data_IF_322939269070
#
_entry.id   IF_322939269070
#
_cell.length_a   1.000
_cell.length_b   1.000
_cell.length_c   1.000
_cell.angle_alpha   90.00
_cell.angle_beta   90.00
_cell.angle_gamma   90.00
#
_symmetry.space_group_name_H-M   'P 1'
#
loop_
_entity.id
_entity.type
_entity.pdbx_description
1 polymer ?
#
# COMPACT_ATOMS: atom_id res chain seq x y z
N UNK A 1 -11.77 14.38 14.53
CA UNK A 1 -12.24 15.21 12.78
C UNK A 1 -13.05 14.07 12.01
N UNK A 2 -13.30 14.56 11.21
CA UNK A 2 -14.22 13.25 10.15
C UNK A 2 -14.16 13.91 8.75
N UNK A 3 -13.58 13.68 7.94
CA UNK A 3 -13.51 13.32 6.22
C UNK A 3 -14.30 12.78 5.24
N UNK A 4 -14.51 13.08 3.74
CA UNK A 4 -15.49 12.25 3.48
C UNK A 4 -14.71 12.01 2.42
N UNK A 5 -14.68 11.15 1.09
CA UNK A 5 -14.92 10.50 0.34
C UNK A 5 -15.53 9.97 -0.69
N UNK A 6 -15.98 10.41 -1.54
CA UNK A 6 -16.72 9.37 -2.69
C UNK A 6 -15.99 9.12 -4.34
N UNK A 7 -16.26 7.78 -4.00
CA UNK A 7 -15.31 6.69 -5.16
C UNK A 7 -16.51 6.41 -6.02
N UNK A 8 -16.55 6.62 -7.24
CA UNK A 8 -17.04 6.33 -7.98
C UNK A 8 -15.45 5.50 -9.18
N UNK A 9 -16.40 4.43 -9.72
CA UNK A 9 -16.02 3.20 -10.46
C UNK A 9 -16.80 3.19 -12.13
N UNK A 10 -16.46 3.52 -12.82
CA UNK A 10 -17.50 3.31 -13.88
C UNK A 10 -16.73 2.36 -15.02
N UNK A 11 -17.33 1.31 -15.62
CA UNK A 11 -16.64 0.97 -16.54
C UNK A 11 -17.58 1.48 -18.03
N UNK A 12 -16.39 1.73 -18.97
CA UNK A 12 -17.14 2.07 -20.37
C UNK A 12 -16.83 0.68 -21.29
N UNK A 13 -17.87 0.13 -21.66
CA UNK A 13 -17.86 -1.08 -23.11
C UNK A 13 -18.05 -0.18 -24.32
N UNK A 14 -16.75 -0.30 -24.92
CA UNK A 14 -16.62 0.61 -26.18
C UNK A 14 -17.44 -0.67 -27.22
N UNK A 15 -16.38 -2.26 -27.42
CA UNK A 15 -17.17 -3.30 -27.56
C UNK A 15 -16.92 -4.28 -26.77
N UNK A 16 -17.35 -5.40 -27.30
CA UNK A 16 -17.60 -6.84 -26.83
C UNK A 16 -16.26 -7.27 -26.40
N UNK A 17 -15.33 -6.66 -27.41
CA UNK A 17 -13.75 -7.11 -27.00
C UNK A 17 -12.53 -5.86 -25.85
N UNK A 18 -13.37 -4.61 -26.19
CA UNK A 18 -12.85 -3.80 -25.36
C UNK A 18 -13.32 -2.50 -24.27
N UNK A 19 -12.89 -2.87 -23.37
CA UNK A 19 -13.88 -1.48 -21.91
C UNK A 19 -12.49 -0.58 -21.60
N UNK A 20 -13.26 0.14 -21.01
CA UNK A 20 -12.19 0.97 -20.52
C UNK A 20 -12.89 0.93 -18.55
N UNK A 21 -12.04 1.69 -18.03
CA UNK A 21 -11.77 1.48 -16.67
C UNK A 21 -11.53 2.17 -15.90
N UNK A 22 -12.39 3.08 -14.89
CA UNK A 22 -11.72 4.09 -13.94
C UNK A 22 -11.82 3.97 -12.60
N UNK A 23 -11.29 4.84 -12.04
CA UNK A 23 -11.27 4.84 -10.67
C UNK A 23 -11.17 6.38 -10.20
N UNK A 24 -12.37 6.88 -9.76
CA UNK A 24 -11.88 8.51 -9.40
C UNK A 24 -12.62 8.47 -8.03
N UNK A 25 -11.48 9.44 -7.61
CA UNK A 25 -12.19 9.83 -5.94
C UNK A 25 -12.54 11.14 -6.10
N UNK A 26 -13.67 11.68 -5.34
CA UNK A 26 -14.14 13.09 -5.55
C UNK A 26 -14.12 13.17 -3.94
N UNK A 27 -13.72 14.80 -3.48
CA UNK A 27 -13.58 14.89 -2.08
C UNK A 27 -12.98 14.64 -1.32
N UNK A 28 -11.37 13.70 -2.20
CA UNK A 28 -10.45 12.73 -1.34
C UNK A 28 -9.93 13.52 -0.15
N UNK A 29 -10.59 12.51 0.87
CA UNK A 29 -9.73 13.04 2.27
C UNK A 29 -10.46 14.78 2.60
N UNK A 30 -11.44 15.45 2.32
CA UNK A 30 -11.88 16.96 2.89
C UNK A 30 -12.37 16.31 3.89
N UNK A 31 -11.26 17.28 5.06
CA UNK A 31 -12.22 17.26 6.38
C UNK A 31 -13.67 18.27 6.25
N UNK A 32 -14.47 17.71 7.16
CA UNK A 32 -15.82 18.02 6.89
C UNK A 32 -15.62 19.31 8.06
N UNK A 33 -16.59 20.86 7.11
CA UNK A 33 -16.10 21.96 8.18
C UNK A 33 -15.27 22.86 7.20
N UNK A 34 -14.88 22.57 6.31
CA UNK A 34 -14.17 23.24 5.35
C UNK A 34 -13.74 24.72 5.69
N UNK A 35 -12.27 24.58 5.62
CA UNK A 35 -11.29 25.74 6.12
C UNK A 35 -11.26 26.65 5.66
N UNK A 36 -11.92 27.98 6.02
CA UNK A 36 -12.17 29.14 5.73
C UNK A 36 -10.19 29.37 5.32
N UNK A 37 -9.48 30.32 4.74
CA UNK A 37 -8.67 31.24 4.57
C UNK A 37 -8.01 31.36 5.97
N UNK A 38 -7.38 30.50 6.36
CA UNK A 38 -6.83 30.09 7.84
C UNK A 38 -5.00 30.31 7.89
N UNK A 39 -4.64 31.84 8.20
CA UNK A 39 -3.30 32.08 8.16
C UNK A 39 -3.12 31.62 9.65
N UNK A 40 -1.93 30.44 9.73
CA UNK A 40 -1.98 29.33 10.65
C UNK A 40 -0.44 30.53 11.12
N UNK A 41 0.16 31.59 10.76
CA UNK A 41 1.21 32.66 11.17
C UNK A 41 0.49 34.11 11.94
N UNK A 42 -1.02 34.21 11.96
CA UNK A 42 -1.75 34.66 12.88
C UNK A 42 -2.66 34.45 13.67
N UNK A 43 -2.11 33.60 14.71
CA UNK A 43 -2.91 33.22 15.94
C UNK A 43 -3.40 34.28 16.47
N UNK A 44 -3.45 35.67 16.54
CA UNK A 44 -4.17 36.70 16.86
C UNK A 44 -5.50 37.11 16.22
N UNK A 45 -5.77 35.86 15.48
CA UNK A 45 -7.16 36.74 14.62
C UNK A 45 -8.50 35.09 15.47
N UNK A 46 -9.03 35.40 16.27
CA UNK A 46 -9.14 34.74 16.82
C UNK A 46 -10.99 34.64 16.30
N UNK A 47 -11.25 35.48 15.75
CA UNK A 47 -12.49 35.25 15.17
C UNK A 47 -12.61 34.73 13.67
N UNK A 48 -11.64 33.92 13.20
CA UNK A 48 -12.03 33.22 11.70
C UNK A 48 -12.75 32.24 12.05
N UNK A 49 -12.96 31.78 13.14
CA UNK A 49 -14.12 30.71 13.69
C UNK A 49 -15.87 31.34 13.23
N UNK A 50 -15.89 32.71 13.75
CA UNK A 50 -17.17 33.48 13.31
C UNK A 50 -17.04 34.25 11.56
N UNK A 51 -16.14 33.53 10.89
CA UNK A 51 -16.70 34.38 9.96
C UNK A 51 -17.69 33.44 8.91
N UNK A 52 -18.77 33.96 8.20
CA UNK A 52 -19.78 33.67 7.25
C UNK A 52 -19.03 33.00 5.86
N UNK A 53 -17.78 33.41 5.57
CA UNK A 53 -17.46 33.33 4.26
C UNK A 53 -16.28 31.93 3.93
N UNK A 54 -17.28 31.11 3.93
CA UNK A 54 -16.55 30.02 3.26
C UNK A 54 -16.36 30.14 1.89
N UNK A 55 -15.18 30.34 1.62
CA UNK A 55 -14.27 30.26 0.28
C UNK A 55 -14.12 28.73 -0.03
N UNK A 56 -14.80 28.22 -1.57
CA UNK A 56 -13.60 27.06 -1.55
C UNK A 56 -12.42 27.21 -1.47
N UNK A 57 -12.09 25.81 -0.83
CA UNK A 57 -10.78 25.45 -0.52
C UNK A 57 -9.92 26.17 -1.64
N UNK A 58 -8.82 26.75 -1.36
CA UNK A 58 -7.76 27.39 -2.51
C UNK A 58 -5.87 27.03 -2.18
N UNK A 59 -5.84 26.56 -0.80
CA UNK A 59 -4.64 26.46 -0.22
C UNK A 59 -4.02 24.85 0.28
N UNK A 60 -3.23 24.37 0.54
CA UNK A 60 -2.57 23.10 0.81
C UNK A 60 -3.51 21.77 1.27
N UNK A 61 -4.76 22.27 1.63
CA UNK A 61 -5.88 20.99 2.22
C UNK A 61 -7.18 21.71 1.36
N UNK A 62 -6.95 21.77 0.19
CA UNK A 62 -8.04 22.05 -1.29
C UNK A 62 -8.16 21.60 -1.77
N UNK A 63 -9.52 21.66 -2.62
CA UNK A 63 -9.96 21.24 -3.67
C UNK A 63 -9.03 21.34 -5.02
N UNK A 64 -8.11 21.65 -4.95
CA UNK A 64 -6.62 21.46 -6.24
C UNK A 64 -6.78 20.00 -5.87
N UNK A 65 -7.12 19.15 -4.90
CA UNK A 65 -6.76 17.89 -5.28
C UNK A 65 -8.40 16.61 -4.69
N UNK A 66 -9.40 17.63 -5.19
CA UNK A 66 -10.84 17.44 -4.50
C UNK A 66 -11.00 16.15 -5.89
N UNK A 67 -10.21 16.17 -6.98
CA UNK A 67 -10.98 14.90 -7.83
C UNK A 67 -9.43 14.29 -8.83
N UNK A 68 -9.49 13.03 -7.93
CA UNK A 68 -8.37 12.00 -8.12
C UNK A 68 -8.74 11.13 -9.10
N UNK A 69 -7.69 11.18 -10.15
CA UNK A 69 -7.63 9.91 -11.44
C UNK A 69 -6.99 9.02 -10.60
N UNK A 70 -7.42 8.05 -10.16
CA UNK A 70 -6.57 6.89 -9.51
C UNK A 70 -6.49 6.30 -10.14
N UNK A 71 -6.95 5.54 -10.98
CA UNK A 71 -6.90 4.39 -12.14
C UNK A 71 -7.75 4.94 -13.74
N UNK A 72 -7.39 4.25 -14.97
CA UNK A 72 -7.60 4.53 -15.85
C UNK A 72 -6.82 4.07 -16.52
N UNK A 73 -7.29 2.52 -17.35
CA UNK A 73 -6.89 1.26 -17.84
C UNK A 73 -7.87 0.73 -18.81
N UNK A 74 -7.10 0.46 -19.86
CA UNK A 74 -8.23 -0.39 -20.92
C UNK A 74 -8.05 -1.69 -20.82
N UNK A 75 -8.75 -2.84 -21.13
CA UNK A 75 -9.10 -4.38 -21.21
C UNK A 75 -9.43 -4.12 -22.50
N UNK A 76 -8.37 -5.24 -23.50
CA UNK A 76 -8.31 -5.73 -24.86
C UNK A 76 -8.54 -6.91 -24.59
N UNK A 77 -9.83 -7.55 -24.98
CA UNK A 77 -9.95 -9.50 -25.17
C UNK A 77 -8.96 -9.94 -26.40
N UNK A 78 -7.77 -10.16 -26.41
CA UNK A 78 -6.97 -10.60 -27.86
C UNK A 78 -6.64 -12.46 -27.93
N UNK A 79 -7.61 -12.59 -28.37
CA UNK A 79 -7.35 -14.37 -28.87
C UNK A 79 -8.00 -14.96 -27.59
N UNK A 80 -8.59 -14.66 -26.79
CA UNK A 80 -9.20 -15.11 -25.57
C UNK A 80 -8.00 -14.83 -24.15
N UNK A 81 -7.21 -14.12 -24.87
CA UNK A 81 -6.58 -13.70 -23.41
C UNK A 81 -6.41 -12.05 -23.10
N UNK A 82 -6.99 -11.64 -22.13
CA UNK A 82 -7.38 -10.10 -21.45
C UNK A 82 -5.68 -9.65 -21.78
N UNK A 83 -5.71 -8.94 -22.29
CA UNK A 83 -4.44 -7.30 -22.51
C UNK A 83 -4.93 -6.17 -21.53
N UNK A 84 -4.57 -5.93 -20.52
CA UNK A 84 -4.47 -4.70 -19.79
C UNK A 84 -3.65 -3.85 -20.11
N UNK A 85 -3.71 -2.56 -20.18
CA UNK A 85 -2.94 -1.54 -20.20
C UNK A 85 -3.61 0.20 -19.59
N UNK A 86 -2.55 0.53 -19.28
CA UNK A 86 -2.61 2.16 -18.31
C UNK A 86 -2.66 1.79 -17.07
N UNK A 87 -2.67 2.93 -16.63
CA UNK A 87 -2.69 3.05 -14.86
C UNK A 87 -3.49 2.57 -14.17
N UNK A 88 -2.88 1.41 -13.12
CA UNK A 88 -4.51 0.53 -12.39
C UNK A 88 -3.88 0.09 -11.53
N UNK A 89 -4.23 0.14 -10.00
CA UNK A 89 -3.93 -0.63 -8.64
C UNK A 89 -3.20 -1.87 -8.85
N UNK A 90 -2.20 -2.40 -7.98
CA UNK A 90 -1.52 -3.63 -7.82
C UNK A 90 -1.94 -4.14 -6.81
N UNK A 91 -2.69 -5.62 -6.70
CA UNK A 91 -2.95 -5.78 -5.08
C UNK A 91 -2.95 -7.17 -4.94
N UNK A 92 -2.28 -7.65 -4.01
CA UNK A 92 -1.34 -8.95 -4.07
C UNK A 92 -2.00 -9.94 -2.31
N UNK A 93 -2.53 -10.92 -2.78
CA UNK A 93 -2.78 -11.60 -1.09
C UNK A 93 -3.54 -10.64 -0.44
N UNK A 94 -3.38 -10.83 0.97
CA UNK A 94 -3.89 -9.42 1.69
C UNK A 94 -3.76 -8.10 1.68
N UNK A 95 -2.58 -7.69 0.66
CA UNK A 95 -2.15 -6.88 0.58
C UNK A 95 -1.06 -6.45 1.41
N UNK A 96 0.00 -6.99 1.70
CA UNK A 96 0.78 -6.96 2.97
C UNK A 96 1.84 -6.42 2.23
N UNK A 97 2.22 -6.30 1.22
CA UNK A 97 3.64 -6.09 0.10
C UNK A 97 2.69 -5.13 -1.12
N UNK A 98 1.71 -5.47 -1.29
CA UNK A 98 0.89 -4.69 -2.68
C UNK A 98 -0.28 -4.23 -2.47
N UNK A 99 -0.57 -3.00 -2.55
CA UNK A 99 -2.20 -3.05 -2.32
C UNK A 99 -2.67 -1.95 -2.86
N UNK A 100 -4.15 -2.44 -3.48
CA UNK A 100 -4.48 -1.58 -4.89
C UNK A 100 -5.39 -0.21 -4.17
N UNK A 101 -5.10 -0.17 -2.73
CA UNK A 101 -5.84 0.84 -2.27
C UNK A 101 -7.91 0.66 -2.59
N UNK A 102 -8.02 -0.29 -2.88
CA UNK A 102 -9.64 -0.04 -3.01
C UNK A 102 -10.22 -0.31 -1.58
N UNK A 103 -9.88 -0.72 -0.40
CA UNK A 103 -10.64 -0.60 0.95
C UNK A 103 -11.53 1.01 1.08
N UNK A 104 -12.57 0.79 1.54
CA UNK A 104 -12.98 2.32 1.88
C UNK A 104 -12.14 3.05 2.76
N UNK A 105 -11.45 2.72 3.84
CA UNK A 105 -10.22 3.33 4.67
C UNK A 105 -8.97 3.27 4.04
N UNK A 106 -8.92 2.94 2.40
CA UNK A 106 -7.60 3.08 2.55
C UNK A 106 -7.28 4.74 1.00
N UNK A 107 -6.01 5.23 1.95
CA UNK A 107 -5.73 6.76 1.47
C UNK A 107 -4.56 6.59 0.31
N UNK A 108 -4.24 5.41 0.70
CA UNK A 108 -2.94 5.46 -0.28
C UNK A 108 -3.04 4.50 -1.47
N UNK A 109 -2.54 3.58 -2.40
CA UNK A 109 -2.48 2.74 -2.86
C UNK A 109 -1.22 2.23 -4.24
N UNK A 110 -1.15 1.05 -4.05
CA UNK A 110 0.15 1.09 -5.29
C UNK A 110 -0.33 1.21 -6.83
N UNK A 111 -0.26 2.00 -7.29
CA UNK A 111 -0.72 2.40 -8.85
C UNK A 111 0.43 2.31 -9.48
N UNK A 112 0.31 1.96 -10.81
CA UNK A 112 1.71 1.55 -11.99
C UNK A 112 1.03 1.89 -13.11
N UNK A 113 1.98 2.74 -14.14
CA UNK A 113 1.55 2.65 -15.55
C UNK A 113 2.38 1.72 -16.04
N UNK A 114 1.17 0.51 -16.52
CA UNK A 114 1.11 -0.90 -16.44
C UNK A 114 0.97 -1.23 -18.11
N UNK A 115 1.58 -2.35 -18.80
CA UNK A 115 0.82 -3.05 -19.06
C UNK A 115 1.12 -4.64 -19.10
N UNK A 116 0.02 -5.61 -19.24
CA UNK A 116 -0.49 -6.70 -18.56
C UNK A 116 -1.23 -7.75 -19.76
N UNK A 117 -0.70 -8.83 -19.24
CA UNK A 117 -1.21 -10.13 -20.02
C UNK A 117 -1.92 -11.08 -18.69
N UNK A 118 -3.04 -11.78 -18.73
CA UNK A 118 -2.82 -12.93 -18.05
C UNK A 118 -4.05 -14.02 -19.16
N UNK A 119 -3.37 -15.58 -18.74
CA UNK A 119 -3.77 -16.78 -19.44
C UNK A 119 -4.77 -17.77 -18.05
N UNK A 120 -5.23 -18.21 -18.61
CA UNK A 120 -5.57 -19.55 -17.83
C UNK A 120 -5.64 -20.95 -18.43
N UNK A 121 -4.93 -21.57 -17.64
CA UNK A 121 -4.85 -23.18 -17.82
C UNK A 121 -5.30 -23.90 -17.08
N UNK A 122 -5.85 -24.72 -16.89
CA UNK A 122 -6.24 -25.63 -16.35
C UNK A 122 -6.94 -25.15 -14.90
N UNK A 123 -7.29 -23.89 -14.78
CA UNK A 123 -7.84 -23.42 -13.78
C UNK A 123 -6.93 -22.97 -12.76
N UNK A 124 -5.69 -22.94 -13.35
CA UNK A 124 -4.31 -22.09 -12.90
C UNK A 124 -4.36 -20.42 -13.78
N UNK A 125 -3.91 -19.33 -13.04
CA UNK A 125 -3.70 -18.47 -14.12
C UNK A 125 -2.53 -17.84 -14.10
N UNK A 126 -2.07 -17.44 -14.94
CA UNK A 126 -0.30 -16.91 -15.66
C UNK A 126 -0.51 -15.42 -15.96
N UNK A 127 0.28 -14.47 -15.28
CA UNK A 127 0.01 -13.33 -15.58
C UNK A 127 1.53 -12.71 -15.78
N UNK A 128 1.43 -11.86 -16.71
CA UNK A 128 3.06 -11.05 -16.20
C UNK A 128 2.94 -9.96 -17.18
N UNK A 129 3.26 -8.60 -16.51
CA UNK A 129 3.44 -7.73 -16.95
C UNK A 129 4.84 -6.55 -16.75
N UNK A 130 4.85 -5.26 -16.81
CA UNK A 130 6.01 -4.81 -17.08
C UNK A 130 4.81 -3.10 -16.48
N UNK A 131 6.07 -2.81 -15.77
CA UNK A 131 5.63 -1.52 -15.11
C UNK A 131 6.76 -0.23 -15.20
N UNK A 132 6.02 1.03 -15.63
CA UNK A 132 6.59 2.37 -14.98
C UNK A 132 6.29 2.31 -13.81
N UNK A 133 7.81 2.31 -12.50
CA UNK A 133 6.84 2.85 -11.23
C UNK A 133 7.12 4.07 -11.03
N UNK A 134 8.26 4.97 -11.38
CA UNK A 134 8.64 6.63 -11.54
C UNK A 134 9.19 6.98 -12.61
N UNK A 135 8.98 7.91 -13.07
CA UNK A 135 9.82 8.33 -14.36
C UNK A 135 11.28 9.23 -13.95
N UNK A 136 11.66 8.84 -12.42
CA UNK A 136 12.64 9.68 -12.48
C UNK A 136 12.84 11.00 -12.06
N UNK A 137 14.28 11.37 -11.27
CA UNK A 137 14.64 12.83 -11.48
C UNK A 137 14.78 13.76 -13.06
N UNK A 138 14.69 13.28 -13.92
CA UNK A 138 15.13 14.08 -15.49
C UNK A 138 13.73 14.02 -15.79
N UNK A 139 12.37 13.70 -15.35
CA UNK A 139 11.60 14.08 -15.48
C UNK A 139 11.06 15.74 -15.45
N UNK A 140 10.64 16.36 -16.95
CA UNK A 140 10.36 17.46 -16.58
C UNK A 140 8.40 17.74 -16.52
N UNK A 141 7.93 17.74 -15.77
CA UNK A 141 6.74 18.48 -15.63
C UNK A 141 6.75 19.56 -16.08
N UNK A 142 6.09 19.46 -17.54
CA UNK A 142 5.69 20.93 -17.76
C UNK A 142 4.74 22.00 -17.13
N UNK A 143 5.55 22.45 -15.89
CA UNK A 143 5.14 23.56 -15.25
C UNK A 143 5.09 24.86 -16.28
N UNK A 144 5.65 24.32 -17.43
CA UNK A 144 5.25 24.96 -18.39
C UNK A 144 4.11 25.65 -19.23
N UNK A 145 3.83 27.07 -19.49
CA UNK A 145 2.52 26.72 -20.44
C UNK A 145 1.92 26.40 -21.63
N UNK A 146 3.62 25.89 -21.84
CA UNK A 146 3.60 25.43 -23.71
C UNK A 146 4.26 24.18 -23.86
N UNK A 147 4.39 23.33 -23.55
CA UNK A 147 4.73 21.76 -24.07
C UNK A 147 4.58 20.50 -23.68
N UNK A 148 4.63 19.85 -24.09
CA UNK A 148 3.91 18.69 -23.50
C UNK A 148 5.12 17.97 -22.28
N UNK A 149 4.27 17.01 -21.03
CA UNK A 149 5.33 16.39 -20.07
C UNK A 149 6.60 15.66 -21.12
N UNK A 150 7.62 15.93 -21.21
CA UNK A 150 9.03 15.24 -21.55
C UNK A 150 9.39 14.78 -20.54
N UNK A 151 10.33 13.07 -20.95
CA UNK A 151 11.69 12.50 -20.07
C UNK A 151 12.90 12.86 -20.93
N UNK A 152 13.86 12.76 -20.37
CA UNK A 152 15.14 13.08 -20.96
C UNK A 152 15.51 11.58 -21.12
N UNK A 153 15.63 10.81 -20.32
CA UNK A 153 15.92 9.64 -19.95
C UNK A 153 14.96 8.51 -18.98
N UNK A 154 14.95 7.29 -19.88
CA UNK A 154 14.29 6.55 -19.23
C UNK A 154 15.43 5.36 -18.00
N UNK A 155 16.82 5.88 -17.99
CA UNK A 155 18.15 5.25 -17.17
C UNK A 155 17.23 5.92 -15.95
N UNK A 156 17.24 6.85 -15.43
CA UNK A 156 16.62 7.00 -13.93
C UNK A 156 15.27 6.64 -13.68
N UNK A 157 14.76 5.85 -14.39
CA UNK A 157 13.39 5.14 -14.22
C UNK A 157 13.35 3.85 -13.00
N UNK A 158 12.13 3.99 -12.12
CA UNK A 158 12.07 2.91 -11.89
C UNK A 158 11.45 2.02 -12.37
N UNK A 159 11.58 0.97 -13.06
CA UNK A 159 11.14 0.15 -13.72
C UNK A 159 11.16 -1.64 -13.12
N UNK A 160 10.17 -2.37 -13.59
CA UNK A 160 9.60 -3.23 -12.62
C UNK A 160 9.22 -4.60 -13.77
N UNK A 161 9.34 -5.62 -14.03
CA UNK A 161 8.91 -6.75 -14.54
C UNK A 161 8.36 -7.60 -13.56
N UNK A 162 6.52 -8.57 -13.70
CA UNK A 162 6.35 -8.99 -12.64
C UNK A 162 5.67 -10.40 -13.30
N UNK A 163 5.65 -11.64 -12.66
CA UNK A 163 4.93 -12.82 -13.30
C UNK A 163 4.31 -13.24 -12.06
N UNK A 164 2.99 -13.77 -12.20
CA UNK A 164 2.15 -14.35 -11.09
C UNK A 164 1.69 -15.50 -11.44
N UNK A 165 1.80 -16.60 -10.82
CA UNK A 165 1.00 -18.12 -11.12
C UNK A 165 -0.11 -18.42 -9.63
N UNK A 166 -1.37 -17.95 -10.24
CA UNK A 166 -1.96 -18.28 -8.93
C UNK A 166 -3.53 -18.95 -9.81
N UNK A 167 -4.25 -19.77 -8.46
CA UNK A 167 -5.55 -20.23 -8.50
C UNK A 167 -6.77 -19.75 -7.65
N UNK A 168 -7.22 -18.77 -7.84
CA UNK A 168 -8.02 -18.47 -7.46
C UNK A 168 -9.37 -17.94 -8.26
N UNK A 169 -10.78 -18.40 -7.86
CA UNK A 169 -11.79 -17.72 -8.66
C UNK A 169 -11.65 -16.29 -8.97
N UNK A 170 -11.73 -16.09 -10.44
CA UNK A 170 -12.31 -14.54 -11.12
C UNK A 170 -13.31 -14.68 -11.86
N UNK A 171 -13.81 -15.67 -12.62
CA UNK A 171 -14.94 -16.03 -13.66
C UNK A 171 -15.50 -16.09 -12.33
N UNK A 172 -17.19 -15.64 -12.87
CA UNK A 172 -18.52 -16.05 -12.29
C UNK A 172 -18.63 -17.76 -12.27
N UNK A 173 -18.31 -18.06 -13.11
CA UNK A 173 -18.27 -20.05 -12.74
C UNK A 173 -17.79 -20.21 -11.69
N UNK A 174 -16.49 -19.85 -11.67
CA UNK A 174 -15.61 -20.18 -10.32
C UNK A 174 -15.99 -19.66 -8.97
N UNK A 175 -16.50 -18.33 -9.06
CA UNK A 175 -17.52 -17.97 -8.09
C UNK A 175 -18.47 -19.36 -7.31
N UNK A 176 -19.36 -19.62 -8.41
CA UNK A 176 -20.67 -20.23 -8.28
C UNK A 176 -19.96 -21.51 -7.82
N UNK A 177 -18.97 -22.27 -8.49
CA UNK A 177 -18.59 -23.69 -8.21
C UNK A 177 -18.05 -23.20 -6.68
N UNK A 178 -17.19 -22.26 -6.50
CA UNK A 178 -16.66 -22.30 -4.95
C UNK A 178 -17.92 -22.49 -3.92
N UNK A 179 -18.56 -21.53 -4.50
CA UNK A 179 -19.69 -21.18 -3.27
C UNK A 179 -20.22 -22.85 -3.08
N UNK A 180 -20.50 -23.70 -4.64
CA UNK A 180 -21.28 -24.93 -4.09
C UNK A 180 -20.80 -25.72 -3.45
N UNK A 181 -18.86 -25.61 -3.46
CA UNK A 181 -18.34 -26.76 -2.48
C UNK A 181 -18.42 -26.39 -0.72
N UNK A 182 -18.07 -24.92 -1.03
CA UNK A 182 -18.51 -24.82 0.61
C UNK A 182 -19.72 -25.12 1.10
N UNK A 183 -21.24 -24.45 0.63
CA UNK A 183 -22.61 -24.31 1.13
C UNK A 183 -22.82 -25.99 0.96
N UNK A 184 -22.75 -26.19 -0.73
CA UNK A 184 -23.84 -27.48 -0.69
C UNK A 184 -22.72 -28.95 -0.20
N UNK A 185 -21.55 -28.54 -0.88
CA UNK A 185 -20.86 -29.99 -0.77
C UNK A 185 -20.37 -30.05 0.85
N UNK A 186 -20.15 -28.88 1.87
CA UNK A 186 -19.43 -28.94 2.71
C UNK A 186 -18.00 -29.06 2.71
N UNK A 187 -16.83 -28.74 1.35
CA UNK A 187 -15.64 -29.08 1.60
C UNK A 187 -14.95 -27.72 1.50
N UNK A 188 -13.98 -27.70 1.82
CA UNK A 188 -12.91 -26.92 2.21
C UNK A 188 -12.47 -26.27 1.21
N UNK A 189 -11.98 -24.68 0.50
CA UNK A 189 -11.68 -24.42 -0.51
C UNK A 189 -10.14 -23.87 -0.16
N UNK A 190 -9.17 -24.35 -1.10
CA UNK A 190 -8.13 -23.55 -1.11
C UNK A 190 -7.85 -22.95 -2.43
N UNK A 191 -7.27 -21.16 -2.02
CA UNK A 191 -6.90 -20.55 -2.99
C UNK A 191 -5.46 -20.70 -2.89
N UNK A 192 -4.52 -20.41 -3.63
CA UNK A 192 -3.07 -19.90 -3.64
C UNK A 192 -2.65 -19.17 -4.87
N UNK A 193 -1.20 -18.11 -4.57
CA UNK A 193 -0.56 -17.84 -5.26
C UNK A 193 0.92 -17.41 -5.63
N UNK A 194 1.97 -17.38 -6.68
CA UNK A 194 3.21 -17.04 -6.12
C UNK A 194 3.21 -15.65 -6.95
N UNK A 195 3.57 -14.77 -6.58
CA UNK A 195 4.03 -12.89 -7.52
C UNK A 195 5.52 -12.66 -7.54
N UNK A 196 5.77 -12.75 -8.32
CA UNK A 196 7.54 -12.19 -8.32
C UNK A 196 7.33 -10.92 -8.88
N UNK A 197 8.13 -10.40 -8.79
CA UNK A 197 8.49 -8.36 -8.81
C UNK A 197 10.11 -8.84 -9.28
N UNK A 198 10.75 -8.38 -10.24
CA UNK A 198 12.01 -7.96 -10.45
C UNK A 198 11.99 -6.39 -10.94
N UNK A 199 12.23 -5.67 -10.00
CA UNK A 199 12.84 -3.93 -9.92
C UNK A 199 14.47 -3.31 -10.11
N UNK A 200 14.42 -2.47 -11.04
CA UNK A 200 15.56 -2.06 -10.95
C UNK A 200 15.05 -0.64 -11.28
N UNK A 201 16.48 0.31 -11.13
CA UNK A 201 16.49 1.31 -11.06
C UNK A 201 18.30 1.92 -11.08
N UNK A 202 18.95 2.57 -12.34
CA UNK A 202 20.21 2.61 -12.39
C UNK A 202 21.05 3.90 -12.08
N UNK A 203 20.27 5.27 -12.34
CA UNK A 203 20.44 6.23 -11.71
C UNK A 203 19.37 7.49 -11.01
N UNK A 204 19.65 8.02 -10.12
CA UNK A 204 18.60 8.50 -9.29
C UNK A 204 19.19 10.04 -9.03
N UNK A 205 18.81 11.07 -7.93
CA UNK A 205 19.17 12.02 -7.87
C UNK A 205 19.90 11.56 -6.64
N UNK A 206 21.04 12.86 -6.14
CA UNK A 206 21.52 13.10 -5.46
C UNK A 206 21.26 13.85 -4.13
N UNK A 207 20.92 13.18 -2.46
CA UNK A 207 19.85 14.14 -1.54
C UNK A 207 20.45 15.51 -1.70
N UNK A 208 19.65 16.67 -1.29
CA UNK A 208 19.86 18.17 -1.47
C UNK A 208 20.79 18.38 -0.84
N UNK A 209 21.77 19.21 -0.83
CA UNK A 209 22.78 19.56 0.22
C UNK A 209 21.86 20.27 1.27
N UNK A 210 22.25 19.78 2.47
CA UNK A 210 22.19 20.71 3.72
C UNK A 210 22.99 21.54 4.68
N UNK A 211 22.93 22.71 4.76
CA UNK A 211 23.79 23.51 5.41
C UNK A 211 23.84 22.34 6.78
N UNK A 212 24.77 23.36 7.49
CA UNK A 212 25.26 22.79 9.12
C UNK A 212 24.46 23.17 9.90
N UNK A 213 22.80 23.63 10.00
CA UNK A 213 21.83 23.93 10.43
C UNK A 213 20.87 22.64 9.96
N UNK A 214 20.66 21.53 9.43
CA UNK A 214 19.75 21.17 8.44
C UNK A 214 19.02 21.47 7.13
N UNK A 215 19.17 22.87 7.15
CA UNK A 215 18.28 23.67 6.47
C UNK A 215 18.18 23.23 5.16
N UNK A 216 17.84 22.93 4.30
CA UNK A 216 18.17 22.06 2.91
C UNK A 216 17.97 23.72 2.07
N UNK A 217 19.64 23.35 0.98
CA UNK A 217 20.05 24.53 0.33
C UNK A 217 19.23 24.90 -0.91
N UNK A 218 18.50 25.39 -0.82
CA UNK A 218 17.38 25.70 -1.83
C UNK A 218 18.16 26.55 -2.69
N UNK A 219 19.20 26.18 -3.15
CA UNK A 219 19.80 26.64 -4.93
C UNK A 219 18.83 27.33 -5.90
N UNK A 220 18.71 28.25 -5.32
CA UNK A 220 17.87 28.98 -6.80
C UNK A 220 18.66 28.69 -8.27
N UNK A 221 19.26 28.91 -8.12
CA UNK A 221 20.08 28.08 -9.04
C UNK A 221 20.30 26.88 -10.30
N UNK A 222 19.19 25.93 -9.16
CA UNK A 222 19.28 24.10 -9.91
C UNK A 222 18.77 24.17 -11.19
N UNK A 223 19.92 25.49 -12.04
CA UNK A 223 19.80 25.09 -13.74
C UNK A 223 20.07 23.70 -14.62
N UNK A 224 19.04 23.25 -15.04
CA UNK A 224 19.63 21.65 -15.44
C UNK A 224 20.96 21.24 -16.08
N UNK A 225 21.66 22.29 -16.04
CA UNK A 225 23.06 22.30 -16.08
C UNK A 225 24.08 21.83 -15.13
N UNK A 226 23.38 21.30 -13.58
CA UNK A 226 24.78 21.32 -12.91
C UNK A 226 23.50 20.29 -11.68
N UNK A 227 23.05 18.52 -12.73
CA UNK A 227 22.10 17.84 -12.28
C UNK A 227 23.68 16.60 -11.93
N UNK A 228 24.28 16.41 -10.81
CA UNK A 228 24.82 14.94 -10.83
C UNK A 228 24.19 14.12 -10.27
N UNK A 229 23.66 13.07 -11.46
CA UNK A 229 22.55 12.10 -11.71
C UNK A 229 23.48 11.03 -10.53
N UNK A 230 23.09 10.27 -9.79
CA UNK A 230 23.81 9.62 -8.85
C UNK A 230 23.76 8.28 -9.41
N UNK A 231 24.79 7.33 -9.52
CA UNK A 231 24.51 5.82 -9.91
C UNK A 231 23.80 5.00 -8.69
N UNK A 232 22.91 4.36 -8.78
CA UNK A 232 21.89 3.77 -7.92
C UNK A 232 21.95 2.43 -8.13
N UNK A 233 22.34 1.96 -9.19
CA UNK A 233 22.53 0.29 -9.76
C UNK A 233 21.42 -0.84 -8.91
N UNK A 234 20.68 0.07 -8.58
CA UNK A 234 19.87 -0.58 -7.94
C UNK A 234 18.88 -1.98 -9.04
N UNK A 235 19.06 -2.71 -8.07
CA UNK A 235 17.53 -4.16 -8.42
C UNK A 235 17.54 -4.97 -7.28
N UNK A 236 16.02 -5.49 -6.96
CA UNK A 236 15.20 -6.43 -6.52
C UNK A 236 14.47 -7.69 -7.01
N UNK A 237 14.69 -8.44 -6.27
CA UNK A 237 13.87 -9.58 -6.54
C UNK A 237 12.92 -9.83 -5.66
N UNK A 238 11.77 -9.83 -5.74
CA UNK A 238 10.58 -9.54 -4.55
C UNK A 238 9.53 -10.83 -5.15
N UNK A 239 9.69 -11.81 -4.49
CA UNK A 239 8.84 -13.07 -4.21
C UNK A 239 8.03 -13.23 -2.94
N UNK A 240 6.47 -13.40 -3.36
CA UNK A 240 5.39 -13.30 -2.48
C UNK A 240 4.62 -14.37 -2.71
N UNK A 241 4.64 -15.13 -1.09
CA UNK A 241 3.34 -15.91 -1.79
C UNK A 241 2.17 -15.85 -0.98
N UNK A 242 1.37 -15.99 -1.31
CA UNK A 242 -0.16 -15.83 -1.01
C UNK A 242 -1.06 -17.71 -0.58
N UNK A 243 -1.54 -17.65 0.60
CA UNK A 243 -2.39 -19.10 0.59
C UNK A 243 -3.75 -18.37 1.66
N UNK A 244 -4.62 -19.26 0.70
CA UNK A 244 -6.35 -18.76 1.79
C UNK A 244 -6.68 -20.40 1.85
N UNK A 245 -6.87 -20.66 2.85
CA UNK A 245 -8.35 -21.97 2.92
C UNK A 245 -9.36 -21.16 3.21
N UNK A 246 -10.82 -21.78 3.05
CA UNK A 246 -11.86 -21.28 3.45
C UNK A 246 -12.45 -22.81 3.88
N UNK A 247 -13.54 -22.72 4.72
CA UNK A 247 -14.49 -23.92 5.32
C UNK A 247 -15.54 -23.76 5.97
N UNK A 248 -16.49 -23.93 5.69
CA UNK A 248 -17.58 -23.96 6.18
C UNK A 248 -18.69 -25.17 7.04
N UNK A 249 -18.44 -25.73 7.71
CA UNK A 249 -18.88 -27.28 8.13
C UNK A 249 -20.14 -27.23 8.18
N UNK A 250 -20.71 -26.00 8.63
CA UNK A 250 -22.55 -26.11 8.88
C UNK A 250 -22.58 -24.28 8.03
N UNK A 251 -24.32 -24.13 8.23
CA UNK A 251 -24.56 -22.75 7.48
C UNK A 251 -24.17 -21.65 9.00
N UNK A 252 -24.07 -22.15 10.32
CA UNK A 252 -23.73 -21.21 11.04
C UNK A 252 -21.92 -21.26 11.35
N UNK A 253 -21.25 -22.10 10.83
CA UNK A 253 -19.89 -22.11 11.32
C UNK A 253 -19.03 -21.93 9.93
N UNK A 254 -18.26 -21.16 9.77
CA UNK A 254 -16.89 -20.29 8.74
C UNK A 254 -15.69 -20.28 9.44
N UNK A 255 -14.89 -20.97 8.79
CA UNK A 255 -13.09 -20.87 9.28
C UNK A 255 -12.51 -20.39 8.12
N UNK A 256 -11.94 -19.12 8.29
CA UNK A 256 -10.95 -18.65 7.24
C UNK A 256 -9.56 -18.52 7.83
N UNK A 257 -8.48 -19.05 6.91
CA UNK A 257 -7.42 -18.84 7.20
C UNK A 257 -6.80 -18.36 5.96
N UNK A 258 -5.60 -16.81 6.03
CA UNK A 258 -5.15 -16.35 5.06
C UNK A 258 -3.79 -16.46 5.25
N UNK A 259 -2.37 -16.12 4.86
CA UNK A 259 -0.99 -16.42 4.97
C UNK A 259 -0.78 -15.41 3.89
N UNK A 260 0.25 -14.40 3.92
CA UNK A 260 0.88 -13.77 2.93
C UNK A 260 2.60 -13.89 3.45
N UNK A 261 3.47 -14.17 2.69
CA UNK A 261 4.65 -14.05 3.34
C UNK A 261 5.56 -13.83 1.80
N UNK A 262 6.22 -12.37 1.75
CA UNK A 262 6.97 -11.92 1.26
C UNK A 262 8.95 -11.71 1.64
N UNK A 263 9.50 -11.26 0.75
CA UNK A 263 10.81 -11.10 0.64
C UNK A 263 11.50 -10.03 -0.43
N UNK A 264 12.50 -9.56 0.23
CA UNK A 264 13.07 -8.54 -0.91
C UNK A 264 14.65 -9.12 -1.01
N UNK A 265 14.80 -9.58 -1.78
CA UNK A 265 16.39 -10.11 -2.30
C UNK A 265 16.87 -8.90 -3.30
N UNK A 266 18.14 -8.26 -3.06
CA UNK A 266 18.89 -7.13 -4.02
C UNK A 266 20.18 -7.02 -3.83
N UNK A 267 20.07 -5.55 -4.09
CA UNK A 267 21.15 -4.51 -4.02
C UNK A 267 20.97 -3.49 -4.59
N UNK A 268 21.68 -2.33 -3.77
CA UNK A 268 22.21 -1.08 -4.33
C UNK A 268 23.20 -0.81 -4.07
N UNK A 269 23.82 -0.26 -5.18
CA UNK A 269 25.21 -0.28 -5.54
C UNK A 269 25.89 0.94 -4.99
N UNK A 270 25.02 2.07 -5.31
CA UNK A 270 25.41 3.21 -4.07
C UNK A 270 24.49 3.97 -3.72
N UNK A 271 24.39 4.37 -1.92
CA UNK A 271 23.38 4.79 -0.99
C UNK A 271 23.73 6.01 -0.54
N UNK A 272 24.77 6.72 -0.65
CA UNK A 272 24.90 8.18 -0.18
C UNK A 272 24.50 9.28 -1.51
N UNK A 273 24.62 10.08 -1.38
CA UNK A 273 24.43 11.17 -2.01
C UNK A 273 25.52 11.48 -2.96
N UNK A 274 26.95 11.53 -2.45
CA UNK A 274 28.27 11.91 -2.90
C UNK A 274 28.69 10.41 -3.75
N UNK A 275 27.69 9.50 -3.81
CA UNK A 275 28.53 8.30 -4.65
C UNK A 275 29.46 7.54 -3.89
N UNK A 276 29.85 7.61 -2.68
CA UNK A 276 30.78 7.28 -1.54
C UNK A 276 30.71 6.30 -1.05
N UNK A 277 29.28 6.20 -0.50
CA UNK A 277 28.50 4.74 0.37
C UNK A 277 28.94 3.24 0.01
N UNK A 278 29.12 3.10 -1.04
CA UNK A 278 29.63 1.47 -1.64
C UNK A 278 28.38 0.82 -1.96
N UNK A 279 28.35 -0.39 -1.92
CA UNK A 279 27.70 -1.60 -2.21
C UNK A 279 26.74 -1.97 -1.04
N UNK A 280 25.25 -1.99 -1.15
CA UNK A 280 24.70 -2.67 0.31
C UNK A 280 23.77 -3.78 -0.49
N UNK A 281 23.88 -4.66 0.20
CA UNK A 281 22.46 -5.87 0.11
C UNK A 281 20.85 -5.85 0.58
N UNK A 282 19.93 -6.01 0.04
CA UNK A 282 18.81 -6.12 0.49
C UNK A 282 18.47 -7.55 0.74
N UNK A 283 18.22 -7.81 1.93
CA UNK A 283 17.87 -8.89 2.03
C UNK A 283 16.45 -8.84 3.70
N UNK A 284 15.46 -8.55 3.18
CA UNK A 284 14.11 -8.45 4.42
C UNK A 284 13.09 -8.92 4.32
N UNK A 285 12.47 -9.08 4.91
CA UNK A 285 11.01 -10.24 4.67
C UNK A 285 10.15 -9.58 5.20
N UNK A 286 8.60 -9.96 5.44
CA UNK A 286 7.46 -9.82 6.31
C UNK A 286 6.29 -11.13 5.85
N UNK A 287 5.54 -11.14 6.69
CA UNK A 287 4.92 -12.30 6.98
C UNK A 287 3.66 -11.70 7.89
N UNK A 288 2.49 -12.31 7.17
CA UNK A 288 0.90 -11.59 7.75
C UNK A 288 0.60 -13.44 7.85
N UNK A 289 -0.95 -13.10 8.97
CA UNK A 289 -1.36 -14.12 9.17
C UNK A 289 -2.84 -13.15 9.17
N UNK A 290 -4.07 -14.05 8.90
CA UNK A 290 -5.30 -14.16 9.57
C UNK A 290 -5.86 -15.13 9.85
N UNK A 291 -6.59 -15.32 10.75
CA UNK A 291 -7.71 -16.54 11.00
C UNK A 291 -8.33 -16.11 11.57
N UNK A 292 -9.92 -16.74 11.16
CA UNK A 292 -11.12 -16.40 11.28
C UNK A 292 -12.33 -17.58 11.69
N UNK A 293 -12.57 -17.73 12.94
CA UNK A 293 -13.72 -18.72 13.42
C UNK A 293 -15.12 -17.99 13.20
N UNK A 294 -16.17 -18.39 12.52
CA UNK A 294 -17.59 -17.82 13.29
C UNK A 294 -17.91 -19.03 13.51
N UNK A 295 -19.07 -18.96 14.53
CA UNK A 295 -20.45 -19.76 14.83
C UNK A 295 -21.39 -18.90 15.26
N UNK A 296 -22.32 -18.98 14.30
CA UNK A 296 -23.64 -18.34 14.53
C UNK A 296 -23.77 -16.43 14.77
N UNK A 297 -23.79 -16.04 15.83
CA UNK A 297 -23.07 -14.49 16.31
C UNK A 297 -21.51 -14.16 16.45
N UNK A 298 -21.40 -15.03 16.81
CA UNK A 298 -19.61 -15.23 17.97
C UNK A 298 -18.94 -15.21 16.65
N UNK A 299 -18.02 -14.44 16.26
CA UNK A 299 -16.62 -14.40 15.44
C UNK A 299 -15.25 -14.28 16.44
N UNK A 300 -14.81 -15.08 16.02
CA UNK A 300 -13.16 -14.92 16.77
C UNK A 300 -11.84 -15.11 16.11
N UNK A 301 -11.11 -14.36 15.89
CA UNK A 301 -10.04 -14.31 15.06
C UNK A 301 -8.71 -14.19 16.11
N UNK A 302 -7.50 -14.00 14.92
CA UNK A 302 -6.19 -13.96 14.73
C UNK A 302 -5.67 -13.46 13.90
N UNK A 303 -5.59 -11.96 14.12
CA UNK A 303 -4.19 -11.95 13.33
C UNK A 303 -2.99 -12.15 14.06
N UNK A 304 -1.69 -12.12 13.06
CA UNK A 304 -0.39 -11.96 13.93
C UNK A 304 0.56 -11.86 12.38
N UNK A 305 1.86 -11.58 12.78
CA UNK A 305 2.88 -10.96 11.75
C UNK A 305 4.02 -10.41 12.12
N UNK A 306 5.04 -10.17 11.10
CA UNK A 306 6.23 -9.80 11.86
C UNK A 306 7.08 -9.48 10.05
N UNK A 307 7.82 -8.48 10.36
CA UNK A 307 8.29 -7.50 9.49
C UNK A 307 9.81 -7.58 10.00
N UNK A 308 10.83 -7.63 9.04
CA UNK A 308 11.89 -8.14 9.42
C UNK A 308 12.46 -6.53 9.76
N UNK A 309 14.13 -6.53 10.37
CA UNK A 309 13.91 -4.96 10.61
C UNK A 309 15.13 -4.86 10.48
N UNK A 310 15.96 -3.43 10.52
CA UNK A 310 17.69 -3.33 10.68
C UNK A 310 18.27 -2.50 11.91
N UNK A 311 19.52 -3.06 12.11
CA UNK A 311 20.15 -2.35 13.62
C UNK A 311 19.73 -0.71 13.44
N UNK A 312 20.54 -0.40 12.05
CA UNK A 312 20.48 1.27 12.24
C UNK A 312 19.16 1.74 12.53
N UNK A 313 19.15 3.03 13.06
CA UNK A 313 18.63 4.25 13.75
C UNK A 313 17.34 4.85 12.72
N UNK A 314 17.88 4.87 11.62
CA UNK A 314 17.17 5.78 10.21
C UNK A 314 16.12 4.99 9.36
N UNK A 315 16.20 3.15 9.79
CA UNK A 315 15.49 2.27 9.26
C UNK A 315 14.36 2.21 9.21
N UNK A 316 13.72 2.62 10.45
CA UNK A 316 12.38 2.41 10.83
C UNK A 316 11.19 3.20 11.25
N UNK A 317 11.23 4.85 11.90
CA UNK A 317 10.59 5.53 11.94
C UNK A 317 11.24 6.97 11.85
N UNK A 318 11.76 7.07 11.86
CA UNK A 318 12.51 8.81 12.83
C UNK A 318 13.97 8.59 11.40
N UNK A 319 13.92 9.95 11.08
CA UNK A 319 15.33 10.04 10.59
C UNK A 319 16.37 9.46 9.80
N UNK A 320 16.30 9.49 8.57
CA UNK A 320 17.31 8.68 7.75
C UNK A 320 18.57 9.47 7.91
N UNK A 321 18.81 10.87 8.24
CA UNK A 321 19.94 10.86 8.37
C UNK A 321 21.09 10.42 9.18
N UNK A 322 20.81 9.31 10.03
CA UNK A 322 22.00 8.43 10.72
C UNK A 322 22.21 7.32 10.14
N UNK A 323 21.51 7.19 9.10
CA UNK A 323 21.55 5.71 7.83
C UNK A 323 22.99 5.35 7.87
N UNK A 324 23.59 6.33 6.89
CA UNK A 324 24.79 6.14 6.84
C UNK A 324 26.06 5.81 7.51
N UNK A 325 26.05 6.54 9.04
CA UNK A 325 26.70 6.64 10.30
C UNK A 325 26.67 4.88 10.73
N UNK A 326 25.36 4.88 11.04
CA UNK A 326 24.95 3.44 11.51
C UNK A 326 25.29 2.27 10.80
N UNK A 327 25.41 2.58 10.02
CA UNK A 327 25.28 0.94 8.38
C UNK A 327 27.53 1.26 8.10
N UNK A 328 27.76 1.98 9.27
CA UNK A 328 29.13 1.93 8.27
C UNK A 328 30.10 0.96 8.35
N UNK A 329 29.54 0.42 9.06
CA UNK A 329 30.25 -1.72 8.96
C UNK A 329 29.30 -2.84 9.09
N UNK A 330 27.90 -2.31 8.19
CA UNK A 330 26.99 -3.06 8.02
C UNK A 330 26.46 -2.86 7.04
N UNK A 331 26.62 -3.97 5.63
CA UNK A 331 26.39 -3.87 4.11
C UNK A 331 25.42 -4.61 3.74
N UNK A 332 24.36 -4.50 4.99
CA UNK A 332 22.79 -5.36 4.61
C UNK A 332 22.08 -4.43 4.76
N UNK A 333 20.83 -4.12 4.15
CA UNK A 333 19.48 -3.46 4.66
C UNK A 333 18.68 -4.75 4.88
N UNK A 334 17.92 -4.73 5.68
CA UNK A 334 17.19 -6.16 6.46
C UNK A 334 16.07 -5.31 6.86
N UNK A 335 15.38 -4.67 6.92
CA UNK A 335 14.11 -3.84 6.79
C UNK A 335 13.05 -3.79 6.05
N UNK A 336 12.30 -4.24 6.39
CA UNK A 336 10.92 -4.57 5.38
C UNK A 336 9.49 -3.63 6.16
N UNK A 337 8.74 -3.38 5.13
CA UNK A 337 7.33 -2.42 5.57
C UNK A 337 6.52 -3.05 5.22
N UNK A 338 5.37 -3.10 5.80
CA UNK A 338 4.24 -3.68 5.25
C UNK A 338 3.66 -2.40 4.50
N UNK A 339 2.72 -3.12 3.83
CA UNK A 339 2.00 -1.56 2.82
C UNK A 339 1.14 -0.79 3.80
N UNK A 340 0.97 1.01 3.89
CA UNK A 340 0.56 1.68 4.68
C UNK A 340 -0.62 1.18 4.54
N UNK A 341 -2.04 0.79 3.79
CA UNK A 341 -3.10 -0.04 3.78
C UNK A 341 -3.44 -0.77 4.40
N UNK A 342 -2.46 -2.11 4.88
CA UNK A 342 -2.24 -3.18 5.66
C UNK A 342 -2.66 -2.53 6.66
N UNK A 343 -4.00 -2.28 7.59
CA UNK A 343 -4.46 -2.02 8.71
C UNK A 343 -4.43 -2.73 9.64
N UNK A 344 -3.28 -2.99 10.61
CA UNK A 344 -3.69 -3.70 11.80
C UNK A 344 -4.10 -3.41 12.67
N UNK A 345 -4.24 -2.32 13.16
CA UNK A 345 -4.66 -1.64 14.09
C UNK A 345 -5.09 -0.40 14.00
N UNK A 346 -5.76 0.53 15.17
CA UNK A 346 -6.30 2.03 15.22
C UNK A 346 -4.55 3.03 15.30
N UNK A 347 -3.77 2.72 16.29
CA UNK A 347 -2.65 3.55 16.73
C UNK A 347 -1.46 3.64 16.49
N UNK A 348 -1.37 2.24 16.91
CA UNK A 348 0.65 1.47 17.09
C UNK A 348 1.23 1.96 15.77
N UNK A 349 0.77 0.89 14.63
CA UNK A 349 1.09 0.86 13.45
C UNK A 349 0.83 1.97 12.61
N UNK A 350 -0.47 2.09 13.14
CA UNK A 350 -1.42 2.90 11.71
C UNK A 350 -1.06 4.42 11.83
N UNK A 351 -0.81 5.00 12.94
CA UNK A 351 -0.89 6.00 13.32
C UNK A 351 0.75 6.59 14.22
N UNK A 352 1.48 5.82 14.56
CA UNK A 352 2.52 6.15 15.31
C UNK A 352 4.13 5.37 14.28
N UNK A 353 3.60 4.52 14.25
CA UNK A 353 4.38 4.18 12.94
C UNK A 353 4.47 4.20 12.06
N UNK A 354 3.11 4.32 11.14
CA UNK A 354 2.75 4.65 9.56
C UNK A 354 2.87 2.97 8.90
N UNK A 355 3.72 1.86 9.44
CA UNK A 355 3.12 0.49 9.30
C UNK A 355 3.75 -0.39 9.99
N UNK A 356 3.54 -1.79 10.13
CA UNK A 356 4.64 -2.66 10.52
C UNK A 356 5.63 -2.62 9.36
N UNK A 357 6.79 -2.54 10.33
CA UNK A 357 8.29 -2.60 10.30
C UNK A 357 8.96 -2.81 11.21
N UNK A 358 10.33 -3.51 11.29
CA UNK A 358 10.79 -3.84 12.51
C UNK A 358 10.30 -4.44 13.40
N UNK A 359 9.36 -5.48 13.55
CA UNK A 359 7.81 -5.86 14.64
C UNK A 359 7.31 -7.49 14.58
N UNK A 360 6.99 -7.79 15.37
CA UNK A 360 6.20 -8.72 15.40
C UNK A 360 5.07 -8.94 16.21
N UNK A 361 3.50 -8.80 15.79
CA UNK A 361 2.26 -8.72 16.40
C UNK A 361 2.06 -9.86 16.57
N UNK A 362 0.76 -9.87 17.48
CA UNK A 362 -0.51 -10.82 17.63
C UNK A 362 -1.45 -10.10 18.03
N UNK A 363 -2.46 -10.07 17.11
CA UNK A 363 -3.92 -9.48 17.86
C UNK A 363 -5.27 -10.25 17.27
N UNK A 364 -5.54 -10.90 18.81
CA UNK A 364 -6.96 -11.54 19.00
C UNK A 364 -7.55 -10.90 19.12
N UNK A 365 -9.05 -11.37 18.75
CA UNK A 365 -10.32 -10.27 18.85
C UNK A 365 -11.33 -11.29 18.90
N UNK A 366 -12.70 -10.65 19.31
CA UNK A 366 -13.80 -11.29 19.24
C UNK A 366 -14.63 -10.47 18.87
N UNK A 367 -15.62 -11.11 18.63
CA UNK A 367 -17.00 -9.96 17.46
C UNK A 367 -17.96 -10.91 17.73
N UNK A 368 -18.99 -9.98 18.51
CA UNK A 368 -20.38 -10.37 18.29
C UNK A 368 -21.50 -9.29 17.81
N UNK A 369 -22.62 -10.37 16.85
CA UNK A 369 -23.35 -9.75 16.03
C UNK A 369 -24.83 -9.68 17.12
N UNK A 370 -25.10 -8.49 17.71
CA UNK A 370 -26.39 -8.50 18.61
C UNK A 370 -27.47 -8.19 17.77
N UNK A 371 -27.58 -8.32 16.63
CA UNK A 371 -28.62 -8.00 15.92
C UNK A 371 -28.35 -8.48 14.54
N UNK A 372 -28.75 -9.39 13.63
CA UNK A 372 -28.33 -10.55 12.90
C UNK A 372 -29.46 -10.69 11.62
N UNK A 373 -29.92 -9.59 10.82
CA UNK A 373 -31.18 -10.21 10.04
C UNK A 373 -30.35 -10.28 9.03
N UNK A 374 -31.16 -10.62 7.40
CA UNK A 374 -30.68 -10.68 6.17
C UNK A 374 -30.25 -9.04 5.43
N UNK A 375 -31.39 -8.33 5.95
CA UNK A 375 -30.67 -6.86 5.23
C UNK A 375 -29.77 -6.29 6.44
N UNK A 376 -29.36 -6.35 7.94
CA UNK A 376 -29.02 -5.44 8.50
C UNK A 376 -28.23 -6.11 9.71
N UNK A 377 -27.07 -5.90 10.62
CA UNK A 377 -26.38 -6.46 11.44
C UNK A 377 -25.98 -5.10 12.24
N UNK A 378 -26.06 -5.53 13.62
CA UNK A 378 -25.47 -4.42 14.63
C UNK A 378 -24.54 -5.26 15.52
N UNK A 379 -23.60 -4.84 15.59
CA UNK A 379 -22.32 -5.98 16.45
C UNK A 379 -21.56 -4.69 17.06
N UNK A 380 -20.79 -5.89 18.00
CA UNK A 380 -19.60 -5.09 19.13
C UNK A 380 -18.19 -6.08 18.38
N UNK A 381 -17.26 -5.39 18.41
CA UNK A 381 -16.23 -6.06 18.18
C UNK A 381 -15.18 -5.60 19.23
N UNK A 382 -14.27 -6.07 19.56
CA UNK A 382 -12.76 -5.98 20.97
C UNK A 382 -11.50 -7.05 20.18
N UNK A 383 -10.91 -5.71 20.12
CA UNK A 383 -9.39 -5.99 19.84
C UNK A 383 -8.34 -6.07 20.78
N UNK A 384 -7.07 -6.73 20.72
CA UNK A 384 -6.16 -7.24 21.92
C UNK A 384 -5.03 -7.19 20.48
N UNK A 385 -4.26 -5.88 20.50
CA UNK A 385 -2.78 -5.75 20.14
C UNK A 385 -1.70 -6.14 21.23
N UNK A 386 -0.35 -7.03 20.96
CA UNK A 386 0.77 -7.05 21.43
C UNK A 386 1.71 -6.53 20.37
N UNK A 387 2.53 -5.71 20.21
CA UNK A 387 3.49 -5.87 19.70
C UNK A 387 4.72 -5.63 20.23
N UNK A 388 6.23 -6.14 19.54
CA UNK A 388 7.47 -5.92 19.97
C UNK A 388 8.38 -5.84 18.54
N UNK A 389 9.49 -5.22 18.99
CA UNK A 389 10.59 -5.02 18.38
C UNK A 389 11.11 -6.17 17.98
N UNK A 390 12.07 -6.48 16.38
CA UNK A 390 12.76 -7.66 16.25
C UNK A 390 14.33 -6.66 16.44
N UNK A 391 14.01 -5.62 16.45
CA UNK A 391 16.10 -4.72 16.46
C UNK A 391 15.56 -3.97 17.15
N UNK A 392 15.69 -4.18 18.85
CA UNK A 392 15.51 -3.13 19.29
C UNK A 392 16.32 -1.82 19.28
N UNK A 393 17.30 -1.88 19.30
CA UNK A 393 18.09 -0.73 18.98
C UNK A 393 17.90 0.65 17.94
N UNK A 394 16.92 -0.16 16.97
CA UNK A 394 16.62 0.87 15.51
C UNK A 394 15.22 1.90 16.36
N UNK A 395 15.20 1.19 17.56
CA UNK A 395 13.70 2.53 17.92
C UNK A 395 14.41 3.64 19.30
N UNK A 396 14.12 4.36 19.75
CA UNK A 396 14.09 5.52 20.49
C UNK A 396 14.42 4.92 21.31
N UNK A 397 15.29 5.27 22.70
CA UNK A 397 15.00 4.61 24.10
C UNK A 397 15.81 2.97 24.11
N UNK A 398 15.41 2.02 22.67
CA UNK A 398 16.13 0.59 22.53
C UNK A 398 15.77 -0.28 23.61
N UNK A 399 14.19 -0.16 23.92
CA UNK A 399 13.55 -1.05 24.31
C UNK A 399 12.83 -1.88 23.36
N UNK A 400 12.57 -2.87 23.84
CA UNK A 400 11.74 -4.48 22.85
C UNK A 400 10.23 -3.78 22.70
N UNK A 401 9.63 -3.66 23.71
CA UNK A 401 8.13 -3.56 24.01
C UNK A 401 7.70 -2.43 23.57
N UNK A 402 6.91 -2.31 22.17
CA UNK A 402 6.58 -1.53 21.17
C UNK A 402 4.53 -1.21 22.30
N UNK A 403 4.30 -2.59 23.21
CA UNK A 403 2.96 -1.86 23.67
C UNK A 403 1.91 -2.99 23.42
N UNK A 404 0.96 -2.83 24.34
CA UNK A 404 -0.21 -3.27 23.91
C UNK A 404 -1.10 -2.27 23.88
N UNK A 405 -2.07 -2.58 22.97
CA UNK A 405 -3.30 -1.91 22.14
C UNK A 405 -4.67 -2.37 22.40
N UNK A 406 -5.89 -1.85 22.55
CA UNK A 406 -7.06 -1.74 23.22
C UNK A 406 -8.27 -1.05 21.99
N UNK A 407 -8.48 -2.37 21.06
CA UNK A 407 -9.60 -1.06 20.26
C UNK A 407 -11.30 -2.12 20.29
N UNK A 408 -11.80 -1.36 20.69
CA UNK A 408 -13.49 -1.03 20.73
C UNK A 408 -14.45 -0.71 19.25
N UNK A 409 -14.78 -1.55 18.73
CA UNK A 409 -15.59 -0.99 17.90
C UNK A 409 -17.23 -1.33 17.84
N UNK A 410 -18.07 -0.34 17.68
CA UNK A 410 -19.68 -0.85 17.61
C UNK A 410 -19.58 -0.95 15.51
N UNK A 411 -20.02 -1.37 15.09
CA UNK A 411 -20.58 -1.12 13.60
C UNK A 411 -22.05 -1.46 13.37
N UNK A 412 -22.42 -0.88 12.55
CA UNK A 412 -23.74 -1.19 11.82
C UNK A 412 -23.79 -1.37 10.47
N UNK A 413 -23.63 -2.71 9.85
CA UNK A 413 -23.81 -2.77 8.52
C UNK A 413 -25.55 -3.02 7.58
N UNK A 414 -25.17 -2.72 6.46
CA UNK A 414 -26.86 -2.74 5.73
C UNK A 414 -26.28 -3.36 4.54
N UNK A 415 -27.07 -4.75 3.86
CA UNK A 415 -26.59 -5.21 2.46
C UNK A 415 -27.91 -4.56 1.65
N UNK A 416 -27.76 -3.93 0.61
CA UNK A 416 -28.53 -3.32 -0.59
C UNK A 416 -28.53 -4.49 -1.49
#
# INVERSE_FOLDING_TARGET
SANMRFRYKPTIRISDSLSIHTTVDVLDNVVLGSTPDYNPLRPDVPFSAFSSAQVPPSNEFEIKDSIRVKELWAEWKLLGAPLRFGRMGSHWGLGMLANGGNHWDADFGDYYDRVMMSLQLYGIYIAGGYDIVSSGPTYNQAMQPFGQAYDITETDDVQQGFVAIFSRPIQQHEHDARKTRLVRERKPAFDWGLYTVYRKQNLDVPEPATDGSGTVIEDSDLKYDNYELLKREAWAVIPDLWLRMEYRPSYMQKLRIELEAAMIYGKVGYVNANGSGGERELMSWGVAFEGEYTRGSLTMGLDAGAASGDSARGLTIMDQSNFEQDNKFNKKITNFKFDRNYHVDQILFREVMGSVTNAWYVKPYIQYDLFNAPDAAIGGRLDVLYARALEPNAYPGGEPDLGLELDAKIFFASEN
#
